data_IF_996246367667
#
_entry.id   IF_996246367667
#
_cell.length_a   1.000
_cell.length_b   1.000
_cell.length_c   1.000
_cell.angle_alpha   90.00
_cell.angle_beta   90.00
_cell.angle_gamma   90.00
#
_symmetry.space_group_name_H-M   'P 1'
#
loop_
_entity.id
_entity.type
_entity.pdbx_description
1 polymer ?
#
# COMPACT_ATOMS: atom_id res chain seq x y z
N UNK A 1 9.46 -63.75 6.47
CA UNK A 1 8.25 -63.51 5.60
C UNK A 1 7.22 -62.67 5.79
N UNK A 2 6.69 -63.08 7.22
CA UNK A 2 5.40 -62.91 7.61
C UNK A 2 5.34 -61.02 8.03
N UNK A 3 6.22 -60.06 8.12
CA UNK A 3 6.28 -59.21 8.30
C UNK A 3 6.40 -57.85 7.48
N UNK A 4 6.66 -58.02 6.04
CA UNK A 4 6.70 -57.23 5.04
C UNK A 4 5.78 -56.99 4.27
N UNK A 5 4.81 -55.73 3.75
CA UNK A 5 4.08 -55.66 2.89
C UNK A 5 2.97 -54.77 3.64
N UNK A 6 2.28 -53.58 2.17
CA UNK A 6 0.99 -53.08 3.19
C UNK A 6 0.17 -53.66 4.51
N UNK A 7 -0.07 -54.38 4.29
CA UNK A 7 -1.69 -55.44 5.04
C UNK A 7 -0.70 -55.83 6.55
N UNK A 8 0.59 -55.84 6.46
CA UNK A 8 1.38 -56.05 7.42
C UNK A 8 1.70 -54.92 8.56
N UNK A 9 1.64 -54.14 8.24
CA UNK A 9 1.98 -52.60 9.07
C UNK A 9 1.18 -52.48 10.38
N UNK A 10 1.75 -52.47 11.25
CA UNK A 10 1.50 -52.24 12.78
C UNK A 10 1.78 -54.08 13.62
N UNK A 11 2.41 -54.44 12.83
CA UNK A 11 2.55 -55.92 13.25
C UNK A 11 3.68 -55.64 13.94
N UNK A 12 3.71 -56.08 15.11
CA UNK A 12 4.91 -56.25 16.61
C UNK A 12 5.80 -56.98 16.06
N UNK A 13 7.23 -57.11 15.64
CA UNK A 13 8.03 -58.26 15.62
C UNK A 13 9.09 -58.61 17.24
N UNK A 14 8.50 -59.67 17.40
CA UNK A 14 8.92 -60.31 18.88
C UNK A 14 9.93 -61.03 18.53
N UNK A 15 11.63 -60.47 18.86
CA UNK A 15 12.74 -60.71 19.17
C UNK A 15 13.47 -61.78 20.20
N UNK A 16 13.72 -62.21 20.00
CA UNK A 16 14.60 -63.21 21.18
C UNK A 16 15.77 -63.62 20.85
N UNK A 17 16.65 -63.39 22.07
CA UNK A 17 18.05 -63.93 22.26
C UNK A 17 19.30 -62.72 21.93
N UNK A 18 18.96 -61.39 22.86
CA UNK A 18 19.35 -60.29 22.59
C UNK A 18 20.41 -59.60 20.80
N UNK A 19 18.82 -60.04 20.33
CA UNK A 19 19.08 -59.50 18.72
C UNK A 19 18.24 -58.04 18.49
N UNK A 20 18.86 -57.00 17.95
CA UNK A 20 17.84 -55.26 17.86
C UNK A 20 17.73 -55.25 16.66
N UNK A 21 16.42 -55.08 16.47
CA UNK A 21 16.20 -54.63 15.26
C UNK A 21 16.87 -52.73 15.15
N UNK A 22 17.80 -52.95 14.20
CA UNK A 22 17.86 -51.47 14.14
C UNK A 22 17.03 -51.02 12.96
N UNK A 23 16.21 -49.82 12.83
CA UNK A 23 15.77 -49.99 11.70
C UNK A 23 16.82 -48.69 11.37
N UNK A 24 16.80 -49.08 9.94
CA UNK A 24 18.03 -48.53 9.23
C UNK A 24 17.23 -47.19 9.19
N UNK A 25 17.52 -46.04 9.90
CA UNK A 25 16.43 -44.69 9.81
C UNK A 25 16.25 -44.09 7.88
N UNK A 26 14.53 -43.53 7.67
CA UNK A 26 13.88 -42.98 6.31
C UNK A 26 15.08 -42.05 6.39
N UNK A 27 15.88 -42.36 5.10
CA UNK A 27 16.95 -41.44 4.75
C UNK A 27 15.74 -40.66 4.04
N UNK A 28 15.17 -39.37 4.57
CA UNK A 28 14.45 -38.26 4.69
C UNK A 28 14.79 -38.19 3.00
N UNK A 29 14.24 -38.48 1.59
CA UNK A 29 14.77 -37.99 0.20
C UNK A 29 13.94 -37.19 0.24
N UNK A 30 12.89 -36.69 0.72
CA UNK A 30 11.93 -35.31 0.77
C UNK A 30 12.06 -34.51 0.82
N UNK A 31 13.70 -33.64 1.87
CA UNK A 31 13.93 -32.96 2.45
C UNK A 31 14.82 -32.15 1.95
N UNK A 32 15.41 -32.51 0.83
CA UNK A 32 16.65 -31.30 0.22
C UNK A 32 16.42 -31.36 -1.44
N UNK A 33 15.63 -32.56 -2.12
CA UNK A 33 15.87 -32.21 -3.36
C UNK A 33 14.67 -30.66 -4.18
N UNK A 34 15.64 -29.97 -4.21
CA UNK A 34 14.84 -28.44 -5.08
C UNK A 34 14.95 -29.48 -6.52
N UNK A 35 13.66 -28.92 -7.03
CA UNK A 35 13.11 -29.43 -8.26
C UNK A 35 13.84 -29.12 -9.49
N UNK A 36 15.18 -30.09 -9.96
CA UNK A 36 16.24 -29.39 -11.15
C UNK A 36 15.09 -29.02 -12.23
N UNK A 37 13.90 -29.21 -12.03
CA UNK A 37 13.17 -28.87 -13.44
C UNK A 37 12.84 -27.01 -13.30
N UNK A 38 12.37 -26.74 -12.26
CA UNK A 38 12.23 -25.34 -11.78
C UNK A 38 13.52 -24.44 -12.05
N UNK A 39 14.37 -24.82 -11.55
CA UNK A 39 15.80 -24.16 -12.02
C UNK A 39 15.83 -24.24 -13.48
N UNK A 40 15.94 -25.09 -14.17
CA UNK A 40 15.85 -25.41 -15.56
C UNK A 40 15.33 -23.44 -16.25
N UNK A 41 13.45 -24.22 -16.00
CA UNK A 41 12.76 -23.28 -16.18
C UNK A 41 13.01 -21.60 -15.97
N UNK A 42 13.57 -21.73 -14.76
CA UNK A 42 13.98 -19.85 -14.07
C UNK A 42 15.26 -19.40 -14.89
N UNK A 43 16.14 -20.73 -15.51
CA UNK A 43 17.51 -20.28 -16.16
C UNK A 43 16.65 -19.96 -17.75
N UNK A 44 16.11 -21.01 -18.35
CA UNK A 44 15.80 -20.12 -19.39
C UNK A 44 14.82 -18.98 -19.25
N UNK A 45 13.75 -18.92 -18.53
CA UNK A 45 13.29 -17.27 -18.72
C UNK A 45 13.88 -16.22 -18.51
N UNK A 46 15.08 -16.63 -17.32
CA UNK A 46 16.18 -15.15 -17.59
C UNK A 46 16.76 -14.67 -18.75
N UNK A 47 16.98 -15.84 -19.65
CA UNK A 47 17.39 -16.22 -21.37
C UNK A 47 16.46 -14.88 -22.06
N UNK A 48 15.39 -15.02 -21.59
CA UNK A 48 14.23 -14.40 -22.69
C UNK A 48 14.03 -13.01 -21.51
N UNK A 49 14.47 -12.76 -20.67
CA UNK A 49 14.15 -11.57 -20.08
C UNK A 49 12.80 -11.60 -19.32
N UNK A 50 12.40 -13.14 -19.44
CA UNK A 50 10.52 -12.78 -19.21
C UNK A 50 10.89 -13.20 -17.45
N UNK A 51 9.95 -12.40 -16.73
CA UNK A 51 9.33 -12.61 -15.45
C UNK A 51 8.82 -13.96 -14.71
N UNK A 52 9.19 -14.43 -13.69
CA UNK A 52 9.07 -15.68 -12.96
C UNK A 52 7.60 -16.16 -13.23
N UNK A 53 6.78 -14.51 -13.18
CA UNK A 53 5.50 -14.31 -12.15
C UNK A 53 4.49 -14.67 -14.20
N UNK A 54 4.87 -14.46 -14.86
CA UNK A 54 4.38 -14.20 -16.76
C UNK A 54 3.92 -16.01 -16.92
N UNK A 55 4.93 -16.70 -16.03
CA UNK A 55 5.39 -18.32 -16.75
C UNK A 55 4.52 -19.47 -15.20
N UNK A 56 3.73 -18.42 -14.65
CA UNK A 56 3.50 -19.72 -12.90
C UNK A 56 4.75 -19.83 -12.24
N UNK A 57 6.28 -19.72 -12.69
CA UNK A 57 6.79 -19.64 -11.21
C UNK A 57 7.23 -19.33 -10.48
N UNK A 58 5.75 -19.10 -9.63
CA UNK A 58 5.70 -19.01 -8.30
C UNK A 58 5.82 -19.32 -7.30
N UNK A 59 6.73 -19.27 -5.97
CA UNK A 59 7.13 -20.45 -5.32
C UNK A 59 6.48 -20.19 -3.74
N UNK A 60 5.89 -18.78 -3.40
CA UNK A 60 5.25 -18.85 -2.22
C UNK A 60 5.19 -16.82 -1.99
N UNK A 61 4.56 -16.18 -2.91
CA UNK A 61 4.47 -14.69 -2.19
C UNK A 61 2.62 -14.20 -2.87
N UNK A 62 2.06 -14.35 -1.44
CA UNK A 62 0.87 -13.53 -1.85
C UNK A 62 1.14 -12.00 -1.73
N UNK A 63 1.47 -11.46 -2.62
CA UNK A 63 1.39 -10.16 -2.84
C UNK A 63 0.63 -9.45 -3.72
N UNK A 64 0.03 -10.11 -4.54
CA UNK A 64 -0.99 -9.73 -5.73
C UNK A 64 -1.61 -8.66 -5.88
N UNK A 65 -1.59 -7.94 -4.85
CA UNK A 65 -2.28 -6.70 -4.83
C UNK A 65 -1.89 -5.60 -4.74
N UNK A 66 -1.03 -4.88 -4.28
CA UNK A 66 0.09 -3.78 -4.45
C UNK A 66 1.06 -3.46 -5.42
N UNK A 67 1.10 -4.94 -6.10
CA UNK A 67 2.58 -4.49 -7.13
C UNK A 67 2.21 -4.83 -8.63
N UNK A 68 1.08 -5.57 -8.73
CA UNK A 68 1.05 -5.77 -9.80
C UNK A 68 1.16 -5.00 -11.07
N UNK A 69 0.76 -3.99 -10.82
CA UNK A 69 0.96 -2.69 -11.62
C UNK A 69 3.13 -2.47 -11.93
N UNK A 70 3.31 -1.98 -10.83
CA UNK A 70 4.64 -2.54 -11.09
C UNK A 70 5.37 -3.46 -11.55
N UNK A 71 5.19 -4.71 -11.14
CA UNK A 71 5.66 -5.65 -12.22
C UNK A 71 5.34 -5.95 -13.29
N UNK A 72 4.21 -5.67 -13.76
CA UNK A 72 3.28 -5.11 -15.22
C UNK A 72 4.62 -4.38 -16.44
N UNK A 73 4.90 -2.62 -15.19
CA UNK A 73 5.66 -2.39 -16.08
C UNK A 73 7.51 -2.52 -15.94
N UNK A 74 7.38 -3.01 -15.16
CA UNK A 74 8.88 -3.86 -15.28
C UNK A 74 8.99 -4.90 -16.67
N UNK A 75 8.26 -5.42 -16.57
CA UNK A 75 7.57 -6.53 -17.72
C UNK A 75 7.90 -5.77 -18.88
N UNK A 76 7.18 -4.94 -19.11
CA UNK A 76 7.43 -4.34 -20.55
C UNK A 76 8.47 -3.41 -20.63
N UNK A 77 9.34 -2.61 -19.49
CA UNK A 77 10.38 -2.05 -19.39
C UNK A 77 11.62 -3.12 -19.73
N UNK A 78 11.86 -4.21 -19.45
CA UNK A 78 13.04 -5.20 -19.36
C UNK A 78 12.66 -5.91 -20.60
N UNK A 79 11.46 -6.79 -20.80
CA UNK A 79 11.42 -7.79 -21.81
C UNK A 79 10.82 -6.92 -23.05
N UNK A 80 9.91 -6.01 -23.22
CA UNK A 80 9.06 -5.90 -24.31
C UNK A 80 9.50 -4.77 -25.64
N UNK A 81 10.11 -3.94 -24.26
CA UNK A 81 10.41 -2.62 -25.21
C UNK A 81 11.87 -2.67 -25.92
N UNK A 82 13.27 -3.80 -25.70
CA UNK A 82 14.31 -4.27 -26.41
C UNK A 82 13.78 -4.27 -27.32
N UNK A 83 12.49 -5.11 -27.41
CA UNK A 83 12.51 -5.94 -29.01
C UNK A 83 11.82 -5.03 -29.77
N UNK A 84 10.74 -4.42 -29.47
CA UNK A 84 9.92 -3.56 -30.13
C UNK A 84 10.67 -2.13 -30.49
N UNK A 85 11.52 -1.54 -29.66
CA UNK A 85 12.68 -0.97 -30.37
C UNK A 85 13.56 -1.30 -31.04
N UNK A 86 13.97 -2.28 -31.63
CA UNK A 86 15.01 -2.98 -32.44
C UNK A 86 13.98 -3.14 -34.10
N UNK A 87 12.32 -3.74 -33.45
CA UNK A 87 11.50 -4.07 -34.55
C UNK A 87 10.94 -2.33 -35.32
N UNK A 88 10.93 -1.19 -34.71
CA UNK A 88 10.51 -0.14 -34.79
C UNK A 88 11.74 0.59 -35.53
N UNK A 89 12.73 0.43 -35.37
CA UNK A 89 14.26 0.65 -35.97
C UNK A 89 14.07 0.13 -37.34
N UNK A 90 14.12 -1.16 -37.59
CA UNK A 90 14.22 -1.76 -38.55
C UNK A 90 12.81 -1.67 -39.43
N UNK A 91 11.60 -1.29 -39.08
CA UNK A 91 10.61 -0.96 -39.63
C UNK A 91 11.26 0.47 -40.48
N UNK A 92 11.64 1.25 -39.14
CA UNK A 92 11.74 2.84 -40.09
C UNK A 92 12.57 2.60 -41.16
N UNK A 93 13.56 1.71 -40.75
CA UNK A 93 14.88 1.41 -42.17
C UNK A 93 13.93 0.83 -43.42
N UNK A 94 13.21 0.20 -43.25
CA UNK A 94 12.79 -1.28 -44.33
C UNK A 94 11.46 0.10 -45.15
N UNK A 95 10.56 1.18 -44.33
CA UNK A 95 9.51 1.43 -44.91
C UNK A 95 9.12 2.97 -45.00
N UNK A 96 10.49 3.31 -44.22
CA UNK A 96 10.59 5.00 -44.37
C UNK A 96 11.57 5.46 -45.10
N UNK A 97 11.78 6.25 -46.05
CA UNK A 97 13.15 7.02 -46.72
C UNK A 97 14.03 8.07 -45.29
N UNK A 98 14.73 8.73 -46.16
CA UNK A 98 16.03 9.42 -45.44
C UNK A 98 15.18 10.80 -44.42
N UNK A 99 14.36 11.19 -45.78
CA UNK A 99 13.76 12.54 -45.58
C UNK A 99 12.43 12.47 -44.46
N UNK A 100 11.54 10.78 -44.47
CA UNK A 100 10.53 10.81 -43.72
C UNK A 100 10.95 10.15 -42.27
N UNK A 101 12.03 9.65 -42.22
CA UNK A 101 12.31 9.34 -40.90
C UNK A 101 12.84 10.73 -40.04
N UNK A 102 12.83 11.99 -40.68
CA UNK A 102 12.60 13.66 -39.51
C UNK A 102 11.49 13.57 -39.20
N UNK A 103 10.31 13.06 -40.19
CA UNK A 103 9.25 13.75 -39.82
C UNK A 103 8.39 12.72 -39.31
N UNK A 104 8.90 11.11 -39.47
CA UNK A 104 7.72 10.45 -39.28
C UNK A 104 8.87 9.40 -38.08
N UNK A 105 7.85 8.71 -36.92
CA UNK A 105 8.40 7.63 -36.04
C UNK A 105 7.75 6.64 -36.04
N UNK A 106 8.21 5.39 -35.72
CA UNK A 106 7.31 4.21 -35.57
C UNK A 106 7.12 3.78 -34.24
N UNK A 107 6.46 3.94 -33.24
CA UNK A 107 6.35 3.84 -32.06
C UNK A 107 5.05 2.72 -31.72
N UNK A 108 5.74 1.94 -30.69
CA UNK A 108 4.65 0.62 -30.13
C UNK A 108 4.07 1.02 -29.10
N UNK A 109 2.94 1.19 -28.90
CA UNK A 109 2.02 1.68 -27.60
C UNK A 109 1.58 0.69 -26.66
N UNK A 110 2.13 0.82 -25.44
CA UNK A 110 1.70 -0.23 -24.33
C UNK A 110 0.56 0.52 -24.08
N UNK A 111 0.37 1.78 -23.75
CA UNK A 111 -0.84 2.21 -22.56
C UNK A 111 -2.20 0.77 -22.57
N UNK A 112 -2.54 0.18 -23.33
CA UNK A 112 -3.60 -0.47 -23.14
C UNK A 112 -3.02 -1.88 -22.38
N UNK A 113 -1.54 -2.30 -22.13
CA UNK A 113 -1.16 -3.39 -21.36
C UNK A 113 -0.90 -2.94 -20.69
N UNK A 114 -0.76 -1.20 -20.19
CA UNK A 114 -0.60 -0.16 -18.64
C UNK A 114 -2.13 -0.04 -18.21
N UNK A 115 -2.95 -0.35 -18.93
CA UNK A 115 -4.23 0.08 -18.40
C UNK A 115 -5.40 -0.44 -17.29
N UNK A 116 -4.17 -0.93 -16.36
CA UNK A 116 -5.13 -1.58 -15.16
C UNK A 116 -5.52 -0.72 -14.03
N UNK A 117 -4.88 0.79 -14.41
CA UNK A 117 -5.21 1.89 -13.46
C UNK A 117 -5.37 3.28 -14.40
N UNK A 118 -7.23 3.34 -14.58
CA UNK A 118 -7.01 4.24 -15.12
C UNK A 118 -7.25 5.64 -14.29
N UNK A 119 -7.48 4.98 -13.13
CA UNK A 119 -7.39 5.87 -11.99
C UNK A 119 -6.34 7.23 -11.63
N UNK A 120 -4.60 6.44 -11.85
CA UNK A 120 -3.63 7.05 -12.02
C UNK A 120 -3.34 8.30 -12.86
N UNK A 121 -3.55 7.12 -14.22
CA UNK A 121 -3.71 7.48 -15.11
C UNK A 121 -4.33 9.25 -15.42
N UNK A 122 -5.39 9.11 -15.11
CA UNK A 122 -6.61 10.28 -15.13
C UNK A 122 -6.02 11.20 -13.91
N UNK A 123 -5.46 10.60 -12.63
CA UNK A 123 -4.77 11.93 -11.52
C UNK A 123 -3.56 12.57 -11.88
N UNK A 124 -2.77 11.56 -13.10
CA UNK A 124 -1.56 12.52 -13.92
C UNK A 124 -2.06 13.64 -14.64
N UNK A 125 -2.66 13.14 -15.55
CA UNK A 125 -3.55 14.37 -16.26
C UNK A 125 -3.75 15.56 -16.23
N UNK A 126 -4.89 15.44 -14.76
CA UNK A 126 -5.34 16.09 -13.62
C UNK A 126 -4.35 16.90 -13.27
N UNK A 127 -3.31 16.22 -12.73
CA UNK A 127 -2.38 17.22 -12.77
C UNK A 127 -1.48 17.78 -12.92
N UNK A 128 -1.14 17.31 -14.24
CA UNK A 128 -0.29 17.90 -15.36
C UNK A 128 -1.20 18.97 -16.14
N UNK A 129 -2.42 19.10 -16.03
CA UNK A 129 -3.36 20.51 -16.32
C UNK A 129 -3.89 21.24 -15.73
N UNK A 130 -3.53 20.69 -13.98
CA UNK A 130 -3.08 21.73 -13.15
C UNK A 130 -2.37 22.89 -12.91
N UNK A 131 -1.04 22.18 -13.23
CA UNK A 131 0.15 23.02 -13.31
C UNK A 131 0.47 23.60 -14.61
N UNK A 132 -0.46 23.33 -15.27
CA UNK A 132 0.02 23.86 -16.91
C UNK A 132 0.81 23.50 -17.63
N UNK A 133 1.18 21.96 -17.20
CA UNK A 133 2.36 21.15 -17.91
C UNK A 133 1.59 20.90 -19.20
N UNK A 134 0.23 20.30 -19.79
CA UNK A 134 -0.45 19.55 -20.51
C UNK A 134 -1.36 20.25 -21.24
N UNK A 135 -1.75 20.84 -22.14
CA UNK A 135 -2.89 21.10 -23.11
C UNK A 135 -3.66 19.94 -23.17
N UNK A 136 -5.21 20.17 -23.69
CA UNK A 136 -6.12 19.03 -23.67
C UNK A 136 -5.54 18.25 -24.76
N UNK A 137 -4.80 18.78 -25.99
CA UNK A 137 -4.26 18.54 -27.33
C UNK A 137 -2.93 16.95 -26.75
N UNK A 138 -2.33 17.64 -25.45
CA UNK A 138 -1.24 16.74 -25.09
C UNK A 138 -1.66 15.02 -24.71
N UNK A 139 -2.58 15.79 -23.93
CA UNK A 139 -3.72 14.40 -23.38
C UNK A 139 -4.09 13.31 -24.18
N UNK A 140 -4.92 14.10 -25.64
CA UNK A 140 -5.00 13.37 -26.86
C UNK A 140 -4.12 12.70 -27.45
N UNK A 141 -2.70 13.41 -27.54
CA UNK A 141 -1.57 12.59 -28.35
C UNK A 141 -1.11 11.29 -27.00
N UNK A 142 -1.09 11.65 -26.31
CA UNK A 142 -0.96 10.90 -25.09
C UNK A 142 -1.91 9.46 -25.26
N UNK A 143 -3.09 9.58 -25.42
CA UNK A 143 -4.08 8.92 -25.83
C UNK A 143 -4.67 8.07 -26.94
N UNK A 144 -3.62 8.63 -28.22
CA UNK A 144 -4.12 8.25 -29.60
C UNK A 144 -5.65 9.09 -29.74
N UNK A 145 -5.90 9.86 -29.69
CA UNK A 145 -7.22 10.27 -29.97
C UNK A 145 -6.56 11.64 -30.91
N UNK A 146 -8.34 11.95 -31.72
CA UNK A 146 -8.06 13.20 -33.23
C UNK A 146 -7.69 14.33 -32.00
N UNK A 147 -7.07 15.13 -32.08
CA UNK A 147 -7.11 16.55 -31.62
C UNK A 147 -7.83 17.21 -31.72
N UNK A 148 -8.45 18.38 -31.12
CA UNK A 148 -9.22 19.38 -31.09
C UNK A 148 -8.66 20.44 -31.62
N UNK A 149 -9.49 21.11 -33.04
CA UNK A 149 -9.26 21.91 -33.88
C UNK A 149 -8.82 23.17 -32.95
N UNK A 150 -7.54 24.35 -33.36
CA UNK A 150 -6.98 25.35 -32.68
C UNK A 150 -8.44 26.51 -31.95
N UNK A 151 -9.29 26.85 -32.80
CA UNK A 151 -10.28 27.43 -32.76
C UNK A 151 -11.32 26.98 -31.37
N UNK A 152 -11.20 25.60 -30.72
CA UNK A 152 -12.08 25.14 -29.62
C UNK A 152 -11.05 24.98 -29.00
N UNK A 153 -9.49 25.88 -28.26
CA UNK A 153 -9.13 25.60 -27.76
C UNK A 153 -8.40 24.32 -27.03
N UNK A 154 -8.17 23.84 -28.01
CA UNK A 154 -7.06 22.21 -28.22
C UNK A 154 -5.87 22.34 -27.52
N UNK A 155 -5.73 23.59 -27.73
CA UNK A 155 -3.87 23.94 -27.43
C UNK A 155 -3.80 25.14 -26.22
N UNK A 156 -5.24 25.27 -25.77
CA UNK A 156 -4.86 26.42 -24.38
C UNK A 156 -4.33 25.61 -23.43
N UNK A 157 -3.03 26.50 -22.66
CA UNK A 157 -3.08 25.58 -21.37
C UNK A 157 -3.70 26.36 -20.41
N UNK A 158 -3.82 25.58 -19.33
CA UNK A 158 -5.01 26.17 -17.59
C UNK A 158 -3.80 26.89 -17.29
N UNK A 159 -3.79 27.98 -17.08
CA UNK A 159 -3.10 28.58 -15.74
C UNK A 159 -3.25 28.83 -14.20
N UNK A 160 -3.32 28.14 -13.48
CA UNK A 160 -3.82 28.54 -12.29
C UNK A 160 -4.32 30.02 -11.66
N UNK A 161 -5.70 30.36 -10.84
CA UNK A 161 -5.24 31.55 -10.62
C UNK A 161 -4.41 31.90 -8.91
N UNK A 162 -4.00 31.19 -8.55
CA UNK A 162 -2.31 30.84 -7.71
C UNK A 162 -1.43 31.72 -8.52
N UNK A 163 -1.26 31.53 -10.10
CA UNK A 163 0.19 32.14 -10.26
C UNK A 163 -0.04 33.19 -10.71
N UNK A 164 0.59 34.25 -9.97
CA UNK A 164 1.08 35.42 -10.37
C UNK A 164 2.37 35.12 -10.66
N UNK A 165 2.86 35.83 -12.22
CA UNK A 165 4.28 35.91 -12.79
C UNK A 165 4.15 37.07 -12.16
N UNK A 166 4.65 37.29 -11.17
CA UNK A 166 5.68 38.56 -10.56
C UNK A 166 6.61 39.10 -11.90
N UNK A 167 5.96 40.21 -12.23
CA UNK A 167 6.30 41.21 -13.09
C UNK A 167 5.89 41.22 -14.51
N UNK A 168 4.39 41.60 -14.83
CA UNK A 168 3.78 42.20 -16.07
C UNK A 168 2.18 42.46 -15.93
N UNK A 169 2.38 43.72 -16.79
CA UNK A 169 1.39 45.07 -16.12
C UNK A 169 -0.47 44.02 -16.21
N UNK A 170 -0.98 44.63 -15.81
CA UNK A 170 -2.43 44.39 -15.43
C UNK A 170 -3.31 44.66 -16.98
N UNK A 171 -3.68 44.20 -18.08
CA UNK A 171 -4.66 44.90 -18.73
C UNK A 171 -6.09 44.11 -18.65
N UNK A 172 -7.12 44.52 -17.83
CA UNK A 172 -8.26 43.87 -17.52
C UNK A 172 -8.87 43.96 -18.82
N UNK A 173 -9.65 43.17 -19.35
CA UNK A 173 -10.81 43.47 -20.50
C UNK A 173 -11.87 43.84 -19.95
N UNK A 174 -12.66 45.29 -20.47
CA UNK A 174 -13.67 45.69 -19.61
C UNK A 174 -14.83 44.72 -19.78
N UNK A 175 -16.05 44.46 -19.10
CA UNK A 175 -17.48 43.83 -18.93
C UNK A 175 -18.19 44.81 -20.05
N UNK A 176 -19.03 43.52 -20.72
CA UNK A 176 -19.98 44.42 -22.06
C UNK A 176 -21.53 44.38 -21.00
N UNK A 177 -22.30 45.02 -21.26
CA UNK A 177 -23.35 45.25 -20.88
C UNK A 177 -24.53 43.88 -21.02
N UNK A 178 -25.18 43.21 -19.93
CA UNK A 178 -26.09 42.18 -20.10
C UNK A 178 -27.38 43.07 -20.21
N UNK A 179 -28.18 42.52 -21.27
CA UNK A 179 -29.79 42.48 -21.42
C UNK A 179 -30.33 41.84 -20.13
N UNK A 180 -31.83 41.96 -19.60
CA UNK A 180 -32.45 40.83 -18.40
C UNK A 180 -33.43 39.97 -18.77
N UNK A 181 -33.15 38.80 -18.48
CA UNK A 181 -34.29 37.46 -18.27
C UNK A 181 -34.30 37.02 -17.82
N UNK A 182 -34.98 36.89 -16.47
CA UNK A 182 -36.05 36.62 -16.07
C UNK A 182 -35.74 35.36 -14.73
N UNK A 183 -36.40 35.06 -13.78
CA UNK A 183 -36.74 34.54 -12.78
C UNK A 183 -37.55 33.31 -12.95
N UNK A 184 -36.64 32.93 -11.93
CA UNK A 184 -37.36 31.17 -11.84
C UNK A 184 -36.76 30.44 -10.65
N UNK A 185 -36.81 30.62 -9.85
CA UNK A 185 -36.64 29.51 -8.44
C UNK A 185 -35.60 29.25 -7.45
N UNK A 186 -35.54 28.79 -6.00
CA UNK A 186 -34.80 29.50 -5.20
C UNK A 186 -33.43 28.68 -5.19
N UNK A 187 -32.45 29.13 -4.84
CA UNK A 187 -31.03 28.93 -4.48
C UNK A 187 -30.81 28.72 -3.27
N UNK A 188 -30.60 27.19 -2.57
CA UNK A 188 -29.94 27.57 -1.08
C UNK A 188 -28.67 28.08 -1.10
N UNK A 189 -28.39 29.31 0.02
CA UNK A 189 -26.85 29.62 -0.01
C UNK A 189 -26.42 28.59 0.56
N UNK A 190 -25.02 28.40 -0.23
CA UNK A 190 -24.10 28.05 0.49
C UNK A 190 -22.84 28.67 -0.19
N UNK A 191 -22.53 29.53 1.14
CA UNK A 191 -21.31 30.36 0.81
C UNK A 191 -20.78 29.92 2.43
N UNK A 192 -20.43 28.56 2.10
CA UNK A 192 -19.40 27.90 2.65
C UNK A 192 -18.82 26.26 2.65
N UNK A 193 -18.24 26.19 1.68
CA UNK A 193 -17.36 24.85 0.97
C UNK A 193 -16.03 25.03 0.39
N UNK A 194 -15.78 26.11 -0.31
CA UNK A 194 -14.78 26.18 -0.87
C UNK A 194 -13.29 26.16 -0.31
N UNK A 195 -13.14 26.64 0.93
CA UNK A 195 -12.05 26.43 2.07
C UNK A 195 -11.75 24.74 2.51
N UNK A 196 -12.83 23.78 2.74
CA UNK A 196 -12.75 22.55 3.38
C UNK A 196 -12.17 21.66 2.64
N UNK A 197 -13.12 21.77 1.08
CA UNK A 197 -12.05 21.21 0.30
C UNK A 197 -10.70 20.80 -0.02
N UNK A 198 -10.29 22.04 -0.18
CA UNK A 198 -8.68 22.52 -0.37
C UNK A 198 -7.81 21.65 0.57
N UNK A 199 -8.61 22.18 1.81
CA UNK A 199 -7.47 21.40 3.20
C UNK A 199 -7.49 19.63 3.33
N UNK A 200 -8.78 19.61 3.06
CA UNK A 200 -9.34 17.82 3.10
C UNK A 200 -8.71 17.08 1.72
N UNK A 201 -8.24 17.72 0.79
CA UNK A 201 -7.34 17.30 -0.42
C UNK A 201 -6.02 17.41 -0.07
N UNK A 202 -5.05 18.40 0.19
CA UNK A 202 -4.25 18.59 0.79
C UNK A 202 -3.69 17.59 1.85
N UNK A 203 -4.10 17.33 3.00
CA UNK A 203 -4.34 16.22 3.95
C UNK A 203 -4.31 15.02 3.29
N UNK A 204 -5.17 14.38 2.31
CA UNK A 204 -4.89 13.35 1.63
C UNK A 204 -4.15 12.98 0.78
N UNK A 205 -3.13 14.10 0.09
CA UNK A 205 -2.13 13.98 -0.18
C UNK A 205 -1.01 13.87 0.84
N UNK A 206 -0.63 14.33 2.11
CA UNK A 206 0.31 15.03 2.97
C UNK A 206 -0.03 12.79 3.22
N UNK A 207 -1.32 12.64 4.02
CA UNK A 207 -1.33 11.58 4.39
C UNK A 207 -0.97 10.52 3.85
N UNK A 208 -0.87 10.35 2.54
CA UNK A 208 -0.16 9.23 1.26
C UNK A 208 0.90 8.81 1.09
N UNK A 209 2.14 10.45 1.80
CA UNK A 209 3.25 10.25 2.19
C UNK A 209 3.70 9.62 3.29
N UNK A 210 2.97 9.69 4.30
CA UNK A 210 3.04 9.32 5.80
C UNK A 210 2.58 7.79 6.07
N UNK A 211 1.72 7.45 4.92
CA UNK A 211 1.16 5.70 5.09
C UNK A 211 2.42 5.10 5.05
N UNK A 212 3.41 5.20 4.36
CA UNK A 212 4.39 4.22 4.26
C UNK A 212 5.33 3.84 5.71
N UNK A 213 5.53 5.22 6.24
CA UNK A 213 5.82 5.69 7.64
C UNK A 213 5.48 4.57 8.48
N UNK A 214 4.20 4.98 8.89
CA UNK A 214 3.24 4.58 9.37
C UNK A 214 2.81 2.92 9.17
N UNK A 215 2.86 2.77 8.27
CA UNK A 215 2.61 0.82 7.83
C UNK A 215 4.19 0.24 8.60
N UNK A 216 5.15 0.88 8.20
CA UNK A 216 6.59 0.37 8.34
C UNK A 216 6.46 0.33 9.99
N UNK A 217 6.18 1.33 11.07
CA UNK A 217 5.97 1.24 12.15
C UNK A 217 4.74 0.19 12.83
N UNK A 218 3.77 0.03 12.33
CA UNK A 218 2.82 -0.55 12.63
C UNK A 218 3.14 -2.44 11.77
N UNK A 219 4.19 -2.66 11.23
CA UNK A 219 4.88 -3.75 10.62
C UNK A 219 6.05 -4.22 11.84
N UNK A 220 6.60 -3.36 12.25
CA UNK A 220 7.48 -3.68 13.46
C UNK A 220 6.73 -3.77 14.78
N UNK A 221 5.39 -3.11 15.47
CA UNK A 221 4.79 -3.67 15.94
C UNK A 221 4.18 -5.05 16.12
N UNK A 222 3.16 -5.27 15.22
CA UNK A 222 3.01 -6.31 14.55
C UNK A 222 4.13 -7.92 14.92
N UNK A 223 5.00 -7.77 14.05
CA UNK A 223 6.15 -8.71 14.14
C UNK A 223 6.49 -8.59 15.48
N UNK A 224 6.60 -7.72 16.63
CA UNK A 224 7.42 -7.95 17.88
C UNK A 224 6.16 -8.46 18.74
N UNK A 225 5.02 -8.43 18.51
CA UNK A 225 3.77 -9.30 19.12
C UNK A 225 3.58 -10.18 18.74
N UNK A 226 3.60 -10.72 17.41
CA UNK A 226 3.03 -12.13 17.05
C UNK A 226 4.69 -12.71 17.24
N UNK A 227 5.60 -12.78 17.02
CA UNK A 227 6.77 -13.51 17.34
C UNK A 227 6.75 -13.42 19.25
N UNK A 228 6.45 -12.64 20.10
CA UNK A 228 6.00 -13.29 21.28
C UNK A 228 5.01 -14.24 21.38
N UNK A 229 3.81 -13.77 20.75
CA UNK A 229 3.03 -14.82 21.25
C UNK A 229 3.13 -16.27 20.76
N UNK A 230 3.79 -16.21 19.39
CA UNK A 230 4.31 -17.50 18.94
C UNK A 230 5.25 -18.37 20.12
N UNK A 231 6.16 -17.57 20.49
CA UNK A 231 7.11 -17.72 21.94
C UNK A 231 6.34 -18.66 22.89
N UNK A 232 5.37 -17.42 23.59
CA UNK A 232 4.40 -17.90 24.79
C UNK A 232 3.79 -19.40 24.51
N UNK A 233 3.09 -19.31 23.03
CA UNK A 233 1.67 -20.84 22.54
C UNK A 233 2.81 -22.03 22.82
N UNK A 234 4.10 -21.54 22.47
CA UNK A 234 4.94 -23.02 22.17
C UNK A 234 4.98 -23.69 23.70
N UNK A 235 5.28 -22.83 25.05
CA UNK A 235 5.20 -23.27 26.10
C UNK A 235 3.78 -23.70 26.93
N UNK A 236 2.84 -23.06 26.26
CA UNK A 236 1.34 -23.42 26.73
C UNK A 236 0.99 -24.60 27.71
N UNK A 237 1.04 -25.96 26.35
CA UNK A 237 0.93 -27.09 27.09
C UNK A 237 1.58 -27.78 28.44
N UNK A 238 1.96 -26.87 29.11
CA UNK A 238 2.64 -27.78 30.03
C UNK A 238 3.08 -26.85 31.28
N UNK A 239 2.64 -25.43 30.96
CA UNK A 239 2.89 -24.15 32.69
C UNK A 239 1.99 -23.08 32.25
N UNK A 240 0.54 -23.64 31.95
CA UNK A 240 -0.81 -22.31 31.91
C UNK A 240 -0.99 -21.38 32.79
N UNK A 241 -0.76 -21.09 34.22
CA UNK A 241 0.23 -20.20 35.09
C UNK A 241 0.92 -19.43 34.68
N UNK A 242 2.52 -19.75 34.63
CA UNK A 242 3.38 -19.10 34.05
C UNK A 242 3.24 -18.31 32.23
N UNK A 243 2.63 -19.20 31.71
CA UNK A 243 2.43 -18.71 30.36
C UNK A 243 1.10 -17.40 30.71
N UNK A 244 0.30 -16.84 31.66
CA UNK A 244 -0.83 -16.26 31.66
C UNK A 244 -0.04 -14.99 32.48
N UNK A 245 1.06 -15.30 33.24
CA UNK A 245 2.19 -14.23 33.61
C UNK A 245 2.87 -13.90 32.80
N UNK A 246 3.28 -14.42 31.50
CA UNK A 246 4.21 -13.56 31.14
C UNK A 246 3.31 -13.05 29.63
N UNK A 247 1.87 -13.84 29.71
CA UNK A 247 1.13 -13.05 28.70
C UNK A 247 0.56 -11.57 29.30
N UNK A 248 0.15 -11.44 30.40
CA UNK A 248 -0.35 -10.20 30.88
C UNK A 248 0.58 -9.09 30.82
N UNK A 249 1.78 -9.48 31.53
CA UNK A 249 3.35 -9.04 31.29
C UNK A 249 4.02 -8.20 30.45
N UNK A 250 3.38 -9.30 29.22
CA UNK A 250 3.70 -8.22 28.35
C UNK A 250 2.68 -7.06 27.47
N UNK A 251 1.71 -7.56 27.99
CA UNK A 251 0.78 -6.72 27.55
C UNK A 251 0.80 -5.48 28.18
N UNK A 252 0.87 -5.12 29.20
CA UNK A 252 0.97 -4.37 30.40
C UNK A 252 2.15 -3.37 29.89
N UNK A 253 3.36 -3.86 29.48
CA UNK A 253 4.43 -3.33 28.78
C UNK A 253 4.49 -2.51 27.53
N UNK A 254 3.31 -3.38 26.63
CA UNK A 254 3.73 -3.29 25.24
C UNK A 254 2.87 -1.93 24.51
N UNK A 255 1.90 -0.87 25.34
CA UNK A 255 1.46 0.10 25.05
C UNK A 255 2.72 0.90 25.36
N UNK A 256 3.35 1.18 25.91
CA UNK A 256 5.01 2.06 26.01
C UNK A 256 5.57 1.88 24.63
N UNK A 257 5.86 0.39 24.09
CA UNK A 257 6.38 0.37 23.13
C UNK A 257 6.01 0.80 21.69
N UNK A 258 4.36 0.86 21.63
CA UNK A 258 3.91 1.32 20.19
C UNK A 258 4.21 2.66 20.69
N UNK A 259 3.25 3.48 21.55
CA UNK A 259 3.94 5.04 21.59
C UNK A 259 5.13 5.24 21.07
N UNK A 260 6.12 4.36 21.63
CA UNK A 260 7.55 4.62 21.13
C UNK A 260 8.18 4.95 19.67
N UNK A 261 7.26 3.81 19.39
CA UNK A 261 7.23 3.56 17.96
C UNK A 261 6.72 4.72 17.02
N UNK A 262 5.42 5.42 17.37
CA UNK A 262 4.61 5.58 16.93
C UNK A 262 4.54 7.10 16.70
N UNK A 263 5.01 7.64 18.03
CA UNK A 263 4.88 8.81 18.42
C UNK A 263 6.00 10.12 17.47
N UNK A 264 7.37 9.51 17.15
CA UNK A 264 8.03 10.90 16.40
C UNK A 264 7.67 10.60 14.82
N UNK A 265 7.02 9.63 14.78
CA UNK A 265 5.92 9.57 13.02
C UNK A 265 5.11 10.60 12.79
N UNK A 266 4.03 10.04 14.21
CA UNK A 266 2.88 11.11 14.32
C UNK A 266 3.36 12.40 14.80
N UNK A 267 4.24 12.99 15.08
CA UNK A 267 5.01 14.18 15.67
C UNK A 267 5.00 15.09 13.96
N UNK A 268 5.97 14.31 13.82
CA UNK A 268 6.09 14.65 11.89
C UNK A 268 5.50 14.73 10.85
N UNK A 269 4.35 14.00 11.31
CA UNK A 269 2.73 14.46 10.25
C UNK A 269 1.88 14.83 11.12
N UNK A 270 2.11 15.49 11.83
CA UNK A 270 1.02 16.30 12.90
C UNK A 270 1.67 18.09 12.57
N UNK A 271 2.98 17.70 12.22
CA UNK A 271 3.63 18.94 11.66
C UNK A 271 3.44 19.74 10.20
N UNK A 272 3.28 18.31 9.37
CA UNK A 272 2.98 18.11 8.31
C UNK A 272 1.97 18.96 7.58
N UNK A 273 1.00 18.30 8.75
CA UNK A 273 -0.57 18.53 8.82
C UNK A 273 -1.05 20.48 8.66
N UNK A 274 -0.46 20.81 9.55
CA UNK A 274 -0.24 22.06 9.77
C UNK A 274 0.47 23.43 9.34
N UNK A 275 1.41 22.86 7.82
CA UNK A 275 2.13 23.33 6.87
C UNK A 275 2.66 24.69 7.93
N UNK A 276 3.16 24.62 9.05
CA UNK A 276 3.65 25.74 10.36
C UNK A 276 3.19 26.59 10.68
N UNK A 277 1.88 26.74 10.42
CA UNK A 277 0.80 27.90 11.56
C UNK A 277 0.54 27.47 12.43
N UNK A 278 0.82 26.53 13.31
CA UNK A 278 0.91 26.14 14.55
C UNK A 278 2.06 26.36 15.31
N UNK A 279 2.21 26.82 16.88
CA UNK A 279 3.12 27.07 17.60
C UNK A 279 3.68 25.41 17.60
N UNK A 280 4.66 25.20 17.83
CA UNK A 280 5.00 23.88 17.36
C UNK A 280 4.59 23.03 18.95
N UNK A 281 4.85 24.25 19.96
CA UNK A 281 5.06 23.32 21.41
C UNK A 281 3.45 23.09 22.15
N UNK A 282 2.21 23.00 21.25
CA UNK A 282 0.78 23.19 21.38
C UNK A 282 0.44 21.64 20.96
N UNK A 283 1.05 21.15 20.22
CA UNK A 283 0.73 20.11 19.35
C UNK A 283 1.21 18.57 20.20
N UNK A 284 2.93 18.87 20.28
CA UNK A 284 3.40 17.38 21.28
C UNK A 284 2.72 16.74 22.28
N UNK A 285 2.15 17.57 23.34
CA UNK A 285 1.58 17.22 24.31
C UNK A 285 0.30 16.40 24.19
N UNK A 286 -0.67 16.62 22.78
CA UNK A 286 -1.67 16.32 22.03
C UNK A 286 -1.46 14.74 21.56
N UNK A 287 -0.12 14.67 20.66
CA UNK A 287 0.51 13.45 19.87
C UNK A 287 1.04 12.61 20.48
N UNK A 288 1.54 12.91 21.78
CA UNK A 288 1.61 12.61 22.74
C UNK A 288 0.74 11.57 23.72
N UNK A 289 -0.28 12.41 23.71
CA UNK A 289 -1.85 11.61 24.37
C UNK A 289 -2.22 10.34 23.18
N UNK A 290 -2.66 10.60 22.36
CA UNK A 290 -2.49 10.49 21.19
C UNK A 290 -2.06 8.98 20.95
N UNK A 291 -1.10 9.04 20.73
CA UNK A 291 -0.15 7.58 20.74
C UNK A 291 0.17 7.05 21.69
N UNK A 292 -0.25 7.31 23.22
CA UNK A 292 -0.70 6.67 24.40
C UNK A 292 -1.24 5.58 24.09
N UNK A 293 -3.05 6.34 23.49
CA UNK A 293 -4.21 5.65 23.16
C UNK A 293 -4.56 4.41 22.56
N UNK A 294 -3.98 5.04 21.22
CA UNK A 294 -3.44 3.98 20.13
C UNK A 294 -2.81 2.93 21.16
N UNK A 295 -1.37 3.13 21.13
CA UNK A 295 -1.07 1.68 21.81
C UNK A 295 -2.06 1.21 23.00
N UNK A 296 -2.53 1.98 23.97
CA UNK A 296 -3.59 0.97 24.86
C UNK A 296 -4.71 0.23 24.46
N UNK A 297 -5.26 0.93 23.44
CA UNK A 297 -6.26 0.19 22.47
C UNK A 297 -5.67 -0.66 21.71
N UNK A 298 -4.59 -0.89 20.88
CA UNK A 298 -4.13 -1.74 20.33
C UNK A 298 -3.88 -3.05 21.15
N UNK A 299 -3.35 -2.99 22.21
CA UNK A 299 -2.91 -3.47 23.26
C UNK A 299 -3.93 -4.75 24.05
N UNK A 300 -5.28 -3.37 24.37
CA UNK A 300 -6.48 -3.95 24.73
C UNK A 300 -7.06 -5.16 23.82
N UNK A 301 -7.21 -4.51 22.76
CA UNK A 301 -7.78 -5.28 21.88
C UNK A 301 -7.20 -6.58 21.05
N UNK A 302 -6.04 -6.78 21.19
CA UNK A 302 -5.07 -7.71 20.78
C UNK A 302 -5.06 -8.75 22.20
N UNK A 303 -5.46 -8.32 23.06
CA UNK A 303 -5.02 -8.95 24.50
C UNK A 303 -6.65 -9.85 24.55
N UNK A 304 -7.91 -9.13 23.97
CA UNK A 304 -9.35 -9.82 24.46
C UNK A 304 -9.26 -10.58 23.53
N UNK A 305 -8.81 -10.48 22.25
CA UNK A 305 -8.84 -11.60 20.92
C UNK A 305 -8.32 -12.82 21.57
N UNK A 306 -7.19 -12.71 22.04
CA UNK A 306 -6.10 -13.94 22.35
C UNK A 306 -6.68 -14.31 23.28
N UNK A 307 -7.43 -13.71 24.32
CA UNK A 307 -7.67 -14.38 25.57
C UNK A 307 -8.91 -15.63 25.15
N UNK A 308 -9.90 -14.91 23.83
CA UNK A 308 -11.13 -15.98 24.07
C UNK A 308 -10.66 -17.34 22.97
N UNK A 309 -9.19 -17.34 22.51
CA UNK A 309 -8.97 -18.36 21.68
C UNK A 309 -8.21 -19.12 22.64
N UNK A 310 -7.04 -18.54 23.37
CA UNK A 310 -6.21 -19.50 24.40
C UNK A 310 -6.83 -19.90 25.91
N UNK A 311 -8.47 -19.45 25.86
CA UNK A 311 -9.26 -20.49 27.21
C UNK A 311 -9.04 -21.88 27.42
N UNK A 312 -9.42 -22.50 26.34
CA UNK A 312 -9.25 -23.88 26.21
C UNK A 312 -7.83 -24.19 26.25
N UNK A 313 -7.44 -25.05 27.27
CA UNK A 313 -5.82 -25.21 27.53
C UNK A 313 -5.62 -26.40 26.57
N UNK A 314 -5.81 -25.99 24.68
CA UNK A 314 -5.46 -27.19 24.53
C UNK A 314 -4.52 -27.12 23.06
N UNK A 315 -4.12 -27.84 22.12
CA UNK A 315 -3.49 -27.72 21.26
C UNK A 315 -3.59 -27.04 20.00
N UNK A 316 -5.59 -27.32 19.73
CA UNK A 316 -5.90 -26.53 18.93
C UNK A 316 -6.24 -25.27 19.06
N UNK A 317 -6.04 -24.64 20.25
CA UNK A 317 -6.38 -23.24 20.61
C UNK A 317 -4.76 -22.76 20.39
N UNK A 318 -3.61 -23.27 20.38
CA UNK A 318 -2.05 -23.15 20.37
C UNK A 318 -2.14 -22.86 18.40
N UNK A 319 -2.67 -23.61 17.89
CA UNK A 319 -2.92 -24.00 16.21
C UNK A 319 -3.74 -22.68 16.19
N UNK A 320 -4.80 -22.43 16.66
CA UNK A 320 -5.79 -21.25 15.89
C UNK A 320 -5.04 -20.18 16.44
N UNK A 321 -4.39 -19.91 17.33
CA UNK A 321 -3.69 -18.53 18.12
C UNK A 321 -2.59 -18.30 16.92
N UNK A 322 -1.72 -19.02 16.59
CA UNK A 322 -0.78 -19.42 15.69
C UNK A 322 -1.60 -18.89 14.28
N UNK A 323 -2.42 -19.57 14.15
CA UNK A 323 -2.95 -19.09 12.06
C UNK A 323 -2.88 -17.57 12.64
N UNK A 324 -3.92 -17.36 13.45
CA UNK A 324 -4.55 -15.39 13.95
C UNK A 324 -3.06 -14.43 13.64
N UNK A 325 -2.10 -15.31 14.19
CA UNK A 325 -0.68 -14.64 13.79
C UNK A 325 -0.18 -14.42 12.92
N UNK A 326 -0.58 -15.52 11.98
CA UNK A 326 -0.39 -14.95 10.14
C UNK A 326 -1.17 -14.27 9.37
N UNK A 327 -2.33 -14.40 10.12
CA UNK A 327 -3.32 -13.44 9.52
C UNK A 327 -3.02 -11.65 9.63
N UNK A 328 -2.30 -11.77 11.14
CA UNK A 328 -2.24 -10.47 11.84
C UNK A 328 -1.24 -9.74 10.70
N UNK A 329 0.07 -10.64 10.62
CA UNK A 329 1.26 -10.14 10.07
C UNK A 329 0.79 -9.82 8.82
N UNK A 330 -0.17 -10.39 7.96
CA UNK A 330 -0.52 -9.97 6.69
C UNK A 330 -1.28 -9.16 6.20
N UNK A 331 -2.26 -8.49 7.83
CA UNK A 331 -3.58 -7.69 7.36
C UNK A 331 -3.36 -6.39 8.22
N UNK A 332 -2.65 -6.06 9.67
CA UNK A 332 -2.76 -5.35 10.38
C UNK A 332 -1.83 -4.36 10.14
N UNK A 333 -0.65 -4.26 9.41
CA UNK A 333 0.17 -3.08 9.35
C UNK A 333 -0.50 -2.00 8.19
N UNK A 334 -1.19 -3.02 6.96
CA UNK A 334 -1.99 -2.09 6.51
C UNK A 334 -3.27 -1.25 6.94
N UNK A 335 -4.50 -2.41 7.58
CA UNK A 335 -5.10 -1.87 8.21
C UNK A 335 -5.19 -0.76 9.26
N UNK A 336 -4.06 -0.79 10.29
CA UNK A 336 -3.52 0.35 10.93
C UNK A 336 -3.23 1.27 10.35
N UNK A 337 -2.18 1.40 9.12
CA UNK A 337 -2.01 2.75 8.64
C UNK A 337 -3.06 3.49 7.70
N UNK A 338 -4.32 2.20 7.18
CA UNK A 338 -5.26 3.16 6.38
C UNK A 338 -6.27 3.60 7.43
N UNK A 339 -6.46 3.50 8.82
CA UNK A 339 -7.02 3.97 9.94
C UNK A 339 -6.32 5.01 10.41
N UNK A 340 -4.90 4.68 10.56
CA UNK A 340 -4.41 6.30 11.60
C UNK A 340 -3.99 7.57 10.51
N UNK A 341 -4.23 7.22 9.00
CA UNK A 341 -4.43 8.33 8.63
C UNK A 341 -4.78 9.21 8.22
N UNK A 342 -6.43 8.66 8.14
CA UNK A 342 -7.29 9.50 8.24
C UNK A 342 -7.63 9.89 9.97
N UNK A 343 -7.77 9.19 10.53
CA UNK A 343 -8.12 9.02 12.19
C UNK A 343 -7.40 9.95 12.73
N UNK A 344 -6.41 10.14 12.58
CA UNK A 344 -5.01 11.40 12.95
C UNK A 344 -5.43 12.66 12.19
N UNK A 345 -5.89 12.54 11.12
CA UNK A 345 -5.51 14.02 10.89
C UNK A 345 -6.84 14.71 10.93
N UNK A 346 -8.10 13.88 10.75
CA UNK A 346 -9.09 14.31 11.92
C UNK A 346 -8.66 14.88 13.19
N UNK A 347 -8.10 14.40 14.22
CA UNK A 347 -7.97 14.54 15.27
C UNK A 347 -6.91 15.41 15.34
N UNK A 348 -6.24 15.91 14.43
CA UNK A 348 -5.37 16.82 15.12
C UNK A 348 -5.83 18.25 13.94
N UNK A 349 -7.14 18.02 13.07
CA UNK A 349 -7.58 19.24 12.66
C UNK A 349 -8.80 19.80 14.01
N UNK A 350 -9.43 19.04 14.44
CA UNK A 350 -10.35 19.16 15.76
C UNK A 350 -9.81 19.95 16.64
N UNK A 351 -8.53 19.41 17.24
CA UNK A 351 -7.42 20.12 18.27
C UNK A 351 -7.39 21.64 17.61
N UNK A 352 -6.91 21.22 16.37
CA UNK A 352 -6.33 22.73 16.16
C UNK A 352 -7.12 23.83 15.98
N UNK A 353 -8.73 23.24 15.68
CA UNK A 353 -10.18 24.33 15.57
C UNK A 353 -10.57 24.49 16.88
N UNK A 354 -10.18 23.43 17.96
CA UNK A 354 -11.18 23.99 19.06
C UNK A 354 -10.04 24.78 20.33
N UNK A 355 -7.99 24.75 19.63
CA UNK A 355 -7.30 25.51 19.91
C UNK A 355 -7.47 27.29 19.73
N UNK A 356 -8.05 27.26 18.38
CA UNK A 356 -8.73 28.46 17.74
C UNK A 356 -9.91 29.31 18.32
N UNK A 357 -10.17 28.02 19.32
CA UNK A 357 -11.52 29.18 19.51
C UNK A 357 -12.94 29.87 18.67
N UNK A 358 -13.38 28.52 17.44
CA UNK A 358 -14.82 28.88 17.21
C UNK A 358 -15.13 27.30 18.08
N UNK A 359 -16.13 27.83 18.85
CA UNK A 359 -17.18 27.13 19.16
C UNK A 359 -18.15 27.05 18.14
N UNK A 360 -18.60 25.57 17.54
CA UNK A 360 -19.38 25.38 16.73
C UNK A 360 -20.96 25.67 17.69
N UNK A 361 -21.78 26.65 16.61
CA UNK A 361 -23.03 27.07 17.42
C UNK A 361 -23.79 26.30 16.44
N UNK A 362 -23.94 24.78 17.14
CA UNK A 362 -25.03 23.88 16.60
C UNK A 362 -24.60 22.93 17.68
N UNK A 363 -25.35 23.08 18.75
CA UNK A 363 -25.72 21.95 19.72
C UNK A 363 -26.48 22.50 20.49
#
# INVERSE_FOLDING_TARGET
>A
TNYAGWANRSKMMLLTHGVEAMELGKQTDSGFIVDPRKFQTSDIARFWRVPGFMIGLEEKTSSWGTGVAEMKQALITFTFKPWTDRWAQALAQALLTEEEQEEYFIEFLYADLLRGDLKSQMESYKTGREIGVLCPNDIRRLENMNPIPEEKGGNDYHVPMNWSVSGAPKELPAPKPAEPAQIEGPSPENGENEENGVTASAHAQIGTQFKRLIHDAANRITQKETKRIRHLAKNYLGKPGGFQQSFEAFYDSFPEYIKGLMLPTLLTFAAALQNGSANENDLDPFVSEYASTLGADHAANSRAELRQIMGPASQDAIDEAVRLMDEWEQRRPDEIAGREIVAFAEAVDTFTFAANGVEDSNS
#
